data_IF_974064856960
#
_entry.id   IF_974064856960
#
_cell.length_a   1.000
_cell.length_b   1.000
_cell.length_c   1.000
_cell.angle_alpha   90.00
_cell.angle_beta   90.00
_cell.angle_gamma   90.00
#
_symmetry.space_group_name_H-M   'P 1'
#
loop_
_entity.id
_entity.type
_entity.pdbx_description
1 polymer ?
#
# COMPACT_ATOMS: atom_id res chain seq x y z
N UNK A 1 67.53 37.98 -18.53
CA UNK A 1 67.54 37.50 -17.01
C UNK A 1 66.89 38.27 -16.17
N UNK A 2 65.35 37.90 -15.83
CA UNK A 2 64.80 38.92 -14.78
C UNK A 2 62.92 38.47 -14.78
N UNK A 3 62.56 37.75 -13.85
CA UNK A 3 61.33 37.03 -13.76
C UNK A 3 60.19 37.20 -13.89
N UNK A 4 58.98 36.29 -14.42
CA UNK A 4 57.80 36.46 -14.01
C UNK A 4 57.26 36.14 -13.01
N UNK A 5 56.38 36.99 -12.38
CA UNK A 5 55.32 37.05 -11.79
C UNK A 5 54.28 37.43 -12.23
N UNK A 6 53.41 36.03 -12.49
CA UNK A 6 52.34 35.52 -13.17
C UNK A 6 51.17 35.72 -11.81
N UNK A 7 50.46 36.77 -11.49
CA UNK A 7 49.57 36.67 -10.39
C UNK A 7 47.96 35.93 -10.88
N UNK A 8 48.37 34.71 -10.46
CA UNK A 8 47.26 33.63 -10.46
C UNK A 8 45.94 33.89 -9.76
N UNK A 9 44.70 34.78 -10.38
CA UNK A 9 43.56 35.04 -10.01
C UNK A 9 42.89 33.93 -9.87
N UNK A 10 42.30 33.47 -8.84
CA UNK A 10 41.77 32.54 -7.87
C UNK A 10 40.64 32.55 -8.03
N UNK A 11 40.28 31.89 -9.33
CA UNK A 11 38.68 32.12 -10.01
C UNK A 11 38.02 31.39 -8.76
N UNK A 12 37.42 31.12 -7.95
CA UNK A 12 36.90 31.18 -6.71
C UNK A 12 35.28 31.15 -7.53
N UNK A 13 34.89 30.15 -8.81
CA UNK A 13 33.78 29.56 -9.32
C UNK A 13 32.72 28.84 -8.13
N UNK A 14 32.20 29.81 -7.50
CA UNK A 14 30.69 29.73 -6.62
C UNK A 14 30.02 28.05 -7.20
N UNK A 15 30.60 27.03 -6.42
CA UNK A 15 29.71 26.13 -6.63
C UNK A 15 28.41 26.30 -5.89
N UNK A 16 27.57 27.14 -6.33
CA UNK A 16 25.92 27.27 -6.09
C UNK A 16 24.86 27.06 -7.31
N UNK A 17 25.34 26.12 -8.26
CA UNK A 17 24.01 25.56 -8.76
C UNK A 17 24.00 24.35 -9.00
N UNK A 18 22.41 24.00 -8.19
CA UNK A 18 21.89 22.73 -8.32
C UNK A 18 21.90 21.71 -6.81
N UNK A 19 21.55 22.14 -5.64
CA UNK A 19 20.64 22.09 -5.20
C UNK A 19 18.99 21.81 -4.88
N UNK A 20 18.87 22.20 -6.38
CA UNK A 20 17.21 21.42 -6.60
C UNK A 20 17.01 20.41 -6.11
N UNK A 21 17.22 19.90 -5.27
CA UNK A 21 16.24 18.95 -4.69
C UNK A 21 15.17 18.97 -5.14
N UNK A 22 14.82 18.44 -6.32
CA UNK A 22 13.48 17.72 -6.61
C UNK A 22 13.09 16.79 -5.80
N UNK A 23 11.90 17.83 -4.93
CA UNK A 23 11.16 16.51 -4.05
C UNK A 23 10.28 16.17 -5.21
N UNK A 24 10.04 14.61 -5.54
CA UNK A 24 9.84 14.24 -6.49
C UNK A 24 8.51 14.63 -5.93
N UNK A 25 7.22 15.51 -6.13
CA UNK A 25 6.00 15.92 -5.14
C UNK A 25 4.89 14.97 -5.95
N UNK A 26 5.29 14.35 -7.24
CA UNK A 26 4.29 13.83 -7.69
C UNK A 26 3.74 12.46 -7.17
N UNK A 27 5.23 11.82 -6.47
CA UNK A 27 4.78 10.39 -5.56
C UNK A 27 3.70 10.45 -4.14
N UNK A 28 3.75 11.54 -3.58
CA UNK A 28 3.14 12.14 -2.48
C UNK A 28 1.65 12.42 -3.42
N UNK A 29 1.38 12.73 -4.16
CA UNK A 29 -0.22 13.11 -5.00
C UNK A 29 -0.68 12.02 -5.69
N UNK A 30 -0.24 10.56 -5.53
CA UNK A 30 -0.37 9.49 -5.94
C UNK A 30 -0.60 8.46 -5.27
N UNK A 31 -0.42 8.80 -3.35
CA UNK A 31 -0.48 7.76 -2.79
C UNK A 31 -2.04 8.74 -2.04
N UNK A 32 -3.25 8.31 -1.92
CA UNK A 32 -3.96 8.79 -1.67
C UNK A 32 -4.75 8.17 0.02
N UNK A 33 -4.76 9.10 1.08
CA UNK A 33 -5.33 8.03 2.41
C UNK A 33 -6.48 8.86 3.10
N UNK A 34 -7.17 8.35 3.31
CA UNK A 34 -8.13 8.82 3.97
C UNK A 34 -9.00 8.13 4.99
N UNK A 35 -9.63 9.15 6.25
CA UNK A 35 -10.55 8.35 7.36
C UNK A 35 -11.76 9.34 6.98
N UNK A 36 -13.10 8.16 7.06
CA UNK A 36 -14.63 8.45 6.83
C UNK A 36 -14.09 9.38 5.52
N UNK A 37 -13.79 9.12 4.72
CA UNK A 37 -13.60 9.60 3.41
C UNK A 37 -13.20 11.53 3.14
N UNK A 38 -12.63 12.10 4.74
CA UNK A 38 -11.64 13.02 4.41
C UNK A 38 -10.01 12.50 4.03
N UNK A 39 -9.53 13.34 3.12
CA UNK A 39 -8.17 12.72 3.02
C UNK A 39 -7.34 13.36 4.13
N UNK A 40 -6.48 12.61 4.12
CA UNK A 40 -5.55 12.98 5.53
C UNK A 40 -4.07 12.48 5.30
N UNK A 41 -2.98 12.61 6.08
CA UNK A 41 -1.62 12.00 5.63
C UNK A 41 -1.78 10.99 7.39
N UNK A 42 -1.57 9.81 7.31
CA UNK A 42 -1.20 8.89 7.94
C UNK A 42 -0.29 8.75 9.17
N UNK A 43 0.33 9.28 8.66
CA UNK A 43 1.56 9.67 9.63
C UNK A 43 1.61 10.75 10.50
N UNK A 44 1.12 11.84 10.20
CA UNK A 44 0.58 12.78 11.01
C UNK A 44 -0.52 12.48 12.19
N UNK A 45 -1.54 11.73 11.59
CA UNK A 45 -2.58 11.21 12.45
C UNK A 45 -1.68 10.06 13.10
N UNK A 46 -0.86 8.88 12.82
CA UNK A 46 -0.31 7.99 13.82
C UNK A 46 1.05 9.36 15.14
N UNK A 47 1.31 10.18 14.94
CA UNK A 47 2.39 10.78 15.55
C UNK A 47 1.71 11.53 16.56
N UNK A 48 0.05 12.24 15.63
CA UNK A 48 -0.68 12.49 16.84
C UNK A 48 -1.65 11.71 17.75
N UNK A 49 -2.01 10.98 17.59
CA UNK A 49 -2.35 9.66 18.42
C UNK A 49 -1.21 9.26 19.35
N UNK A 50 -0.03 9.45 19.06
CA UNK A 50 0.58 8.99 20.61
C UNK A 50 0.56 10.47 21.35
N UNK A 51 0.47 11.57 21.10
CA UNK A 51 0.48 12.82 21.90
C UNK A 51 -0.35 13.22 23.01
N UNK A 52 -1.77 12.53 22.55
CA UNK A 52 -3.07 13.18 23.21
C UNK A 52 -4.07 12.60 23.80
N UNK A 53 -4.26 12.07 24.90
CA UNK A 53 -4.79 10.94 25.64
C UNK A 53 -6.68 11.68 25.40
N UNK A 54 -6.50 12.93 25.36
CA UNK A 54 -8.03 13.63 25.55
C UNK A 54 -8.71 13.97 24.50
N UNK A 55 -8.29 13.66 23.36
CA UNK A 55 -9.43 14.72 22.49
C UNK A 55 -10.44 13.28 21.71
N UNK A 56 -11.70 13.54 22.51
CA UNK A 56 -13.04 12.43 21.17
C UNK A 56 -12.60 13.01 19.85
N UNK A 57 -12.98 14.55 19.22
CA UNK A 57 -13.13 15.21 17.81
C UNK A 57 -12.19 14.22 16.82
N UNK A 58 -10.85 13.67 17.54
CA UNK A 58 -9.94 13.17 16.20
C UNK A 58 -9.35 11.68 16.57
N UNK A 59 -10.32 11.07 17.53
CA UNK A 59 -10.05 9.73 17.79
C UNK A 59 -10.13 8.64 16.62
N UNK A 60 -9.16 8.08 15.89
CA UNK A 60 -9.31 7.58 14.57
C UNK A 60 -9.89 6.27 15.16
N UNK A 61 -10.25 5.64 16.12
CA UNK A 61 -10.63 4.28 16.03
C UNK A 61 -12.16 3.64 15.57
N UNK A 62 -12.22 3.02 15.73
CA UNK A 62 -13.23 2.29 14.52
C UNK A 62 -13.66 3.30 13.15
N UNK A 63 -12.96 4.09 12.90
CA UNK A 63 -13.12 5.00 11.16
C UNK A 63 -12.87 3.89 10.67
N UNK A 64 -13.53 4.11 9.53
CA UNK A 64 -13.13 3.57 7.86
C UNK A 64 -11.76 4.33 7.41
N UNK A 65 -10.71 3.58 7.26
CA UNK A 65 -9.48 4.33 6.34
C UNK A 65 -9.70 3.39 5.34
N UNK A 66 -9.44 4.43 4.26
CA UNK A 66 -9.01 3.83 2.99
C UNK A 66 -7.68 4.13 2.29
N UNK A 67 -7.10 3.22 1.37
CA UNK A 67 -5.81 3.87 0.77
C UNK A 67 -5.75 3.01 -0.12
N UNK A 68 -5.40 4.69 -0.97
CA UNK A 68 -5.80 4.27 -2.36
C UNK A 68 -4.12 4.70 -3.26
N UNK A 69 -3.96 3.76 -4.37
CA UNK A 69 -2.81 3.94 -5.02
C UNK A 69 -2.58 4.04 -5.96
N UNK A 70 -2.69 4.82 -7.39
CA UNK A 70 -2.49 4.38 -8.16
C UNK A 70 -1.12 4.68 -9.44
N UNK A 71 -0.94 3.08 -10.64
CA UNK A 71 0.02 3.24 -11.11
C UNK A 71 1.25 2.85 -10.66
N UNK A 72 1.10 2.34 -9.22
CA UNK A 72 2.11 1.47 -8.23
C UNK A 72 2.38 -0.07 -8.92
N UNK A 73 2.14 -0.33 -9.95
CA UNK A 73 2.14 -1.32 -10.76
C UNK A 73 2.98 -1.54 -11.70
N UNK A 74 4.05 -2.74 -11.86
CA UNK A 74 4.61 -2.79 -12.97
C UNK A 74 3.97 -4.06 -13.24
N UNK A 75 3.58 -4.50 -14.40
CA UNK A 75 3.03 -6.30 -14.87
C UNK A 75 4.16 -6.23 -16.08
N UNK A 76 4.58 -7.64 -15.75
CA UNK A 76 5.04 -8.27 -16.37
C UNK A 76 4.43 -9.69 -16.86
N UNK A 77 4.30 -10.24 -17.77
CA UNK A 77 3.91 -11.90 -18.51
C UNK A 77 5.07 -12.61 -18.96
N UNK A 78 5.33 -13.66 -18.65
CA UNK A 78 6.23 -14.71 -18.86
C UNK A 78 5.10 -15.60 -19.95
N UNK A 79 5.84 -15.12 -21.18
CA UNK A 79 5.19 -16.38 -22.28
C UNK A 79 4.73 -18.08 -21.64
N UNK A 80 6.02 -18.36 -21.71
CA UNK A 80 6.27 -19.89 -21.63
C UNK A 80 5.90 -20.28 -20.02
N UNK A 81 5.92 -19.95 -19.13
CA UNK A 81 4.92 -20.33 -17.71
C UNK A 81 3.34 -19.97 -17.61
N UNK A 82 2.73 -18.83 -18.46
CA UNK A 82 1.64 -17.95 -18.56
C UNK A 82 1.34 -17.63 -17.53
N UNK A 83 2.59 -16.80 -17.07
CA UNK A 83 2.09 -15.90 -15.54
C UNK A 83 2.58 -14.66 -15.97
N UNK A 84 1.11 -14.29 -15.42
CA UNK A 84 1.41 -12.26 -15.52
C UNK A 84 1.43 -12.42 -14.15
N UNK A 85 2.66 -11.34 -13.68
CA UNK A 85 2.64 -10.76 -12.03
C UNK A 85 2.35 -9.35 -11.81
N UNK A 86 1.69 -8.94 -11.01
CA UNK A 86 1.83 -7.80 -11.12
C UNK A 86 3.09 -7.24 -9.34
N UNK A 87 4.04 -6.69 -10.26
CA UNK A 87 4.91 -5.99 -8.92
C UNK A 87 4.81 -4.62 -8.44
N UNK A 88 5.05 -4.33 -7.76
CA UNK A 88 3.97 -3.33 -6.05
C UNK A 88 5.71 -2.42 -6.60
N UNK A 89 5.74 -1.16 -6.97
CA UNK A 89 7.17 -1.08 -7.37
C UNK A 89 7.84 0.12 -5.82
N UNK A 90 6.81 0.08 -4.69
CA UNK A 90 7.14 0.66 -3.49
C UNK A 90 5.89 -0.07 -2.85
N UNK A 91 6.26 -0.59 -1.46
CA UNK A 91 5.35 -0.75 -0.07
C UNK A 91 3.70 -0.45 -0.19
N UNK A 92 2.50 -1.43 -0.94
CA UNK A 92 1.36 -0.40 -1.35
C UNK A 92 1.03 0.51 0.12
N UNK A 93 1.09 -0.34 1.42
CA UNK A 93 0.29 0.15 2.44
C UNK A 93 1.55 0.14 3.54
N UNK A 94 2.17 0.45 3.97
CA UNK A 94 3.44 0.68 4.46
C UNK A 94 2.77 1.32 5.76
N UNK A 95 2.03 2.10 6.13
CA UNK A 95 1.50 1.95 7.37
C UNK A 95 0.60 1.31 7.48
N UNK A 96 -0.28 0.49 7.29
CA UNK A 96 -1.25 0.11 7.92
C UNK A 96 -0.98 -1.38 7.86
N UNK A 97 -0.88 -2.10 8.92
CA UNK A 97 -1.02 -3.87 9.13
C UNK A 97 -2.45 -4.36 8.94
N UNK A 98 -2.87 -5.32 8.52
CA UNK A 98 -4.17 -6.05 8.11
C UNK A 98 -3.68 -7.45 8.39
N UNK A 99 -2.83 -7.82 8.74
CA UNK A 99 -2.46 -9.36 9.02
C UNK A 99 -1.71 -9.88 10.23
N UNK A 100 -2.14 -10.72 11.15
CA UNK A 100 -1.03 -10.77 12.42
C UNK A 100 -0.53 -12.15 12.27
N UNK A 101 1.00 -11.86 12.12
CA UNK A 101 1.86 -12.94 11.83
C UNK A 101 1.81 -14.11 13.27
N UNK A 102 1.32 -14.76 13.04
CA UNK A 102 1.61 -15.76 14.41
C UNK A 102 0.68 -17.62 13.93
N UNK A 103 1.51 -18.22 13.88
CA UNK A 103 0.78 -19.96 13.90
C UNK A 103 -0.49 -20.57 14.34
N UNK A 104 -0.54 -19.89 15.92
CA UNK A 104 -1.63 -19.87 16.64
C UNK A 104 -2.30 -19.64 17.42
N UNK A 105 -2.10 -18.11 16.87
CA UNK A 105 -3.27 -16.93 17.45
C UNK A 105 -4.48 -16.95 16.95
N UNK A 106 -5.03 -16.19 17.33
CA UNK A 106 -6.26 -15.59 17.09
C UNK A 106 -6.05 -13.97 16.29
N UNK A 107 -6.36 -13.83 15.16
CA UNK A 107 -6.17 -12.76 13.91
C UNK A 107 -6.61 -13.03 12.81
N UNK A 108 -6.87 -11.80 11.95
CA UNK A 108 -6.32 -11.96 10.47
C UNK A 108 -5.49 -12.58 9.93
N UNK A 109 -4.93 -13.51 9.33
CA UNK A 109 -4.52 -14.72 8.92
C UNK A 109 -3.90 -14.33 6.95
N UNK A 110 -4.54 -14.39 6.13
CA UNK A 110 -4.68 -14.38 4.67
C UNK A 110 -5.75 -13.56 3.97
N UNK A 111 -5.40 -12.93 3.03
CA UNK A 111 -6.76 -12.40 1.62
C UNK A 111 -6.70 -13.12 1.30
N UNK A 112 -8.51 -13.95 1.18
CA UNK A 112 -8.85 -14.61 -0.03
C UNK A 112 -9.58 -13.82 -1.08
N UNK A 113 -8.72 -14.64 -1.96
CA UNK A 113 -9.64 -13.97 -3.23
C UNK A 113 -11.46 -14.31 -3.04
N UNK A 114 -11.81 -13.88 -3.31
CA UNK A 114 -13.38 -13.51 -3.42
C UNK A 114 -14.07 -12.96 -5.33
N UNK A 115 -13.78 -12.29 -5.87
CA UNK A 115 -13.63 -11.92 -7.07
C UNK A 115 -12.42 -11.93 -8.24
N UNK A 116 -12.87 -12.58 -9.36
CA UNK A 116 -11.49 -12.37 -10.21
C UNK A 116 -12.67 -11.98 -11.69
N UNK A 117 -12.01 -11.06 -11.94
CA UNK A 117 -12.63 -10.58 -13.50
C UNK A 117 -12.66 -11.37 -14.67
N UNK A 118 -13.60 -12.17 -15.15
CA UNK A 118 -13.32 -13.34 -16.14
C UNK A 118 -13.09 -12.38 -17.48
N UNK A 119 -13.57 -11.32 -17.70
CA UNK A 119 -13.07 -10.65 -18.81
C UNK A 119 -11.47 -10.55 -19.38
N UNK A 120 -10.88 -10.28 -17.88
CA UNK A 120 -9.99 -10.17 -18.05
C UNK A 120 -8.47 -11.50 -17.65
N UNK A 121 -9.71 -12.48 -17.06
CA UNK A 121 -8.73 -13.41 -16.23
C UNK A 121 -9.74 -15.13 -16.40
N UNK A 122 -9.77 -15.09 -17.31
CA UNK A 122 -10.97 -15.99 -18.25
C UNK A 122 -10.74 -17.20 -17.56
N UNK A 123 -9.17 -17.61 -17.50
CA UNK A 123 -8.51 -19.13 -17.47
C UNK A 123 -7.68 -18.77 -16.25
N UNK A 124 -7.42 -17.55 -15.66
CA UNK A 124 -6.27 -17.77 -14.87
C UNK A 124 -6.96 -17.60 -13.34
N UNK A 125 -5.53 -18.37 -12.73
CA UNK A 125 -5.97 -18.51 -11.23
C UNK A 125 -4.98 -17.47 -10.23
N UNK A 126 -5.33 -16.95 -9.13
CA UNK A 126 -4.55 -16.39 -7.95
C UNK A 126 -4.66 -17.01 -7.00
N UNK A 127 -3.70 -17.68 -6.26
CA UNK A 127 -3.42 -17.72 -4.93
C UNK A 127 -3.97 -16.49 -4.05
N UNK A 128 -4.22 -16.80 -2.50
CA UNK A 128 -4.61 -16.54 -1.24
C UNK A 128 -3.21 -15.94 -0.96
N UNK A 129 -3.38 -14.41 -0.63
CA UNK A 129 -2.29 -13.29 -0.56
C UNK A 129 -2.04 -14.03 1.13
N UNK A 130 -0.57 -14.62 1.66
CA UNK A 130 -0.61 -15.07 2.87
C UNK A 130 0.44 -13.45 3.82
N UNK A 131 0.56 -12.83 2.93
CA UNK A 131 1.39 -12.16 3.43
C UNK A 131 1.37 -10.69 3.92
N UNK A 132 1.58 -9.96 4.67
CA UNK A 132 1.45 -8.57 5.36
C UNK A 132 1.12 -7.62 4.08
N UNK A 133 0.27 -6.70 3.53
CA UNK A 133 0.40 -6.14 2.62
C UNK A 133 1.47 -4.89 2.58
N UNK A 134 1.68 -4.51 3.60
CA UNK A 134 3.13 -3.52 3.93
C UNK A 134 4.47 -4.29 3.17
N UNK A 135 4.00 -5.56 3.07
CA UNK A 135 5.61 -6.87 2.77
C UNK A 135 5.30 -7.36 0.82
N UNK A 136 3.67 -7.08 0.79
CA UNK A 136 3.48 -7.58 -0.22
C UNK A 136 3.97 -6.74 -1.42
N UNK A 137 4.82 -7.39 -2.54
CA UNK A 137 5.57 -6.90 -3.16
C UNK A 137 5.43 -7.46 -4.52
N UNK A 138 4.56 -8.67 -4.85
CA UNK A 138 4.34 -8.83 -6.00
C UNK A 138 2.71 -9.60 -5.97
N UNK A 139 2.04 -9.75 -6.49
CA UNK A 139 0.90 -10.86 -7.14
C UNK A 139 0.95 -11.39 -8.47
N UNK A 140 0.69 -13.04 -8.00
CA UNK A 140 1.43 -13.66 -9.15
C UNK A 140 0.04 -14.56 -10.04
N UNK A 141 -0.57 -14.12 -10.93
CA UNK A 141 -1.58 -14.87 -11.79
C UNK A 141 -1.37 -15.84 -12.76
N UNK A 142 -1.72 -17.44 -12.71
CA UNK A 142 -1.28 -18.49 -13.39
C UNK A 142 -2.21 -18.46 -14.57
N UNK A 143 -1.96 -19.67 -15.84
CA UNK A 143 -2.70 -19.75 -16.63
C UNK A 143 -3.35 -18.31 -17.17
N UNK A 144 -2.45 -17.53 -17.59
CA UNK A 144 -3.56 -16.00 -17.93
C UNK A 144 -2.42 -16.21 -19.80
N UNK A 145 -3.70 -16.34 -20.69
CA UNK A 145 -3.34 -16.02 -21.99
C UNK A 145 -2.78 -14.99 -22.63
N UNK A 146 -1.56 -14.96 -23.49
CA UNK A 146 -0.99 -13.88 -24.02
C UNK A 146 -1.95 -12.49 -24.46
N UNK A 147 -3.15 -12.57 -24.95
CA UNK A 147 -4.05 -11.97 -25.59
C UNK A 147 -4.87 -11.21 -24.28
N UNK A 148 -5.13 -12.10 -23.08
CA UNK A 148 -5.70 -11.19 -21.87
C UNK A 148 -4.54 -10.63 -20.90
N UNK A 149 -3.18 -10.64 -21.27
CA UNK A 149 -2.11 -10.23 -20.22
C UNK A 149 -1.83 -8.90 -21.32
N UNK A 150 -1.92 -8.70 -22.48
CA UNK A 150 -1.78 -7.55 -23.18
C UNK A 150 -2.96 -6.55 -22.90
N UNK A 151 -4.00 -7.39 -22.57
CA UNK A 151 -5.14 -6.29 -22.14
C UNK A 151 -4.73 -5.34 -20.71
N UNK A 152 -4.13 -6.25 -19.80
CA UNK A 152 -3.94 -5.82 -18.88
C UNK A 152 -2.51 -4.62 -18.68
N UNK A 153 -1.29 -5.39 -19.53
CA UNK A 153 0.05 -4.65 -19.71
C UNK A 153 -0.85 -3.19 -20.44
N UNK A 154 -1.76 -3.01 -21.17
CA UNK A 154 -2.15 -1.65 -21.70
C UNK A 154 -2.64 -0.77 -20.86
N UNK A 155 -3.15 -0.79 -19.93
CA UNK A 155 -3.77 -0.37 -18.67
C UNK A 155 -2.90 -0.39 -17.52
N UNK A 156 -1.29 -0.95 -17.77
CA UNK A 156 -0.54 -1.05 -16.01
C UNK A 156 -0.75 0.29 -15.60
N UNK A 157 -0.51 1.70 -15.91
CA UNK A 157 -0.49 3.39 -15.90
C UNK A 157 -1.83 3.60 -14.68
N UNK A 158 -3.39 2.84 -15.01
CA UNK A 158 -4.65 3.29 -14.65
C UNK A 158 -4.81 1.80 -13.98
N UNK A 159 -4.02 1.23 -13.12
CA UNK A 159 -4.33 0.34 -12.01
C UNK A 159 -4.59 0.80 -11.26
N UNK A 160 -5.93 0.81 -10.16
CA UNK A 160 -6.04 1.34 -8.65
C UNK A 160 -5.46 0.38 -7.92
N UNK A 161 -4.96 0.15 -6.76
CA UNK A 161 -5.09 -0.54 -5.71
C UNK A 161 -5.77 0.25 -4.15
N UNK A 162 -6.47 -0.38 -4.10
CA UNK A 162 -7.50 -0.15 -3.06
C UNK A 162 -7.63 -0.74 -1.66
N UNK A 163 -7.45 -0.38 -0.73
CA UNK A 163 -7.12 -1.14 0.91
C UNK A 163 -8.27 -0.31 1.54
N UNK A 164 -9.12 -1.11 1.85
CA UNK A 164 -9.89 -0.37 3.34
C UNK A 164 -10.43 -1.33 4.22
N UNK A 165 -10.68 -0.42 5.72
CA UNK A 165 -11.06 -1.73 6.56
C UNK A 165 -11.13 -0.46 7.76
N UNK A 166 -11.46 -1.20 8.94
CA UNK A 166 -11.55 -0.32 10.24
C UNK A 166 -10.20 -0.23 11.52
N UNK A 167 -10.18 0.89 11.63
CA UNK A 167 -8.93 1.17 12.28
C UNK A 167 -9.10 0.45 13.86
N UNK A 168 -8.17 -0.69 14.20
CA UNK A 168 -8.20 -1.24 15.52
C UNK A 168 -7.41 -0.69 16.78
N UNK A 169 -6.63 -0.19 16.09
CA UNK A 169 -5.48 0.67 17.31
C UNK A 169 -4.06 0.84 16.26
N UNK A 170 -3.00 0.75 17.02
CA UNK A 170 -1.68 1.41 16.70
C UNK A 170 -0.31 -0.02 17.35
N UNK A 171 -0.17 -0.70 16.29
CA UNK A 171 0.93 -1.53 16.87
C UNK A 171 1.99 -1.28 17.67
N UNK A 172 2.45 -2.32 18.78
CA UNK A 172 3.83 -1.83 19.58
C UNK A 172 4.77 -1.79 18.48
N UNK A 173 4.46 -3.59 17.61
CA UNK A 173 5.84 -3.68 16.98
C UNK A 173 6.36 -2.55 16.04
N UNK A 174 6.16 -1.79 15.58
CA UNK A 174 5.91 -1.38 13.97
C UNK A 174 5.46 0.79 13.84
N UNK A 175 4.50 0.61 14.98
CA UNK A 175 3.77 1.58 15.09
C UNK A 175 2.85 1.95 13.84
N UNK A 176 2.40 0.57 12.98
CA UNK A 176 1.38 0.47 12.01
C UNK A 176 -0.11 0.76 12.54
N UNK A 177 -0.83 1.29 11.80
CA UNK A 177 -2.33 1.52 11.87
C UNK A 177 -2.66 0.07 11.99
N UNK A 178 -3.18 -0.93 12.85
CA UNK A 178 -3.78 -2.27 12.42
C UNK A 178 -5.52 -2.05 12.14
N UNK A 179 -5.62 -2.91 11.08
CA UNK A 179 -7.36 -2.76 10.57
C UNK A 179 -7.72 -3.41 11.61
N UNK A 180 -7.25 -4.04 12.75
CA UNK A 180 -7.59 -5.52 13.43
C UNK A 180 -7.39 -4.81 14.88
N UNK A 181 -7.93 -5.97 15.83
CA UNK A 181 -7.67 -5.83 17.24
C UNK A 181 -6.56 -7.24 18.18
N UNK A 182 -5.72 -7.67 16.66
CA UNK A 182 -5.35 -9.14 17.41
C UNK A 182 -3.56 -8.50 17.36
N UNK A 183 -3.08 -8.94 19.08
CA UNK A 183 -1.74 -8.82 18.82
C UNK A 183 -1.51 -7.41 20.01
N UNK A 184 -0.43 -7.14 19.60
CA UNK A 184 0.26 -6.24 21.24
C UNK A 184 -0.08 -4.44 20.49
N UNK A 185 -1.01 -3.98 21.09
CA UNK A 185 -0.96 -2.33 20.80
C UNK A 185 -0.14 -1.74 21.43
N UNK A 186 0.21 -0.15 20.99
CA UNK A 186 0.81 0.59 21.55
C UNK A 186 -0.56 2.10 22.23
N UNK A 187 -1.45 1.44 21.95
CA UNK A 187 -2.40 2.08 22.13
C UNK A 187 -3.92 1.21 20.77
N UNK A 188 -4.73 0.71 22.32
CA UNK A 188 -5.84 -0.40 21.24
C UNK A 188 -7.24 0.75 21.39
N UNK A 189 -7.92 0.45 20.27
CA UNK A 189 -9.14 1.01 20.48
C UNK A 189 -10.02 0.26 21.74
N UNK A 190 -11.56 0.62 22.25
CA UNK A 190 -12.45 -0.11 22.48
C UNK A 190 -12.49 -1.61 22.11
N UNK A 191 -12.58 -2.62 22.66
CA UNK A 191 -12.78 -3.63 21.83
C UNK A 191 -14.32 -3.73 21.42
N UNK A 192 -14.54 -4.58 19.90
CA UNK A 192 -15.42 -4.80 19.34
C UNK A 192 -15.28 -6.23 18.93
N UNK A 193 -16.47 -6.48 18.14
CA UNK A 193 -16.74 -7.92 17.73
C UNK A 193 -15.43 -7.99 16.32
N UNK A 194 -15.56 -9.03 16.11
CA UNK A 194 -14.66 -9.69 14.97
C UNK A 194 -15.16 -8.89 13.47
N UNK A 195 -16.71 -8.95 13.37
CA UNK A 195 -17.67 -8.61 12.18
C UNK A 195 -17.35 -7.08 11.94
N UNK A 196 -16.65 -6.28 13.15
CA UNK A 196 -16.38 -4.94 13.13
C UNK A 196 -15.39 -4.60 12.03
N UNK A 197 -15.01 -5.28 12.04
CA UNK A 197 -13.29 -5.34 11.23
C UNK A 197 -13.25 -5.69 9.60
N UNK A 198 -13.84 -5.57 9.11
CA UNK A 198 -13.63 -6.13 7.61
C UNK A 198 -12.54 -5.14 7.10
N UNK A 199 -12.09 -6.13 6.34
CA UNK A 199 -10.62 -5.38 5.69
C UNK A 199 -10.95 -6.31 4.22
N UNK A 200 -10.82 -5.02 2.87
CA UNK A 200 -11.04 -5.29 1.92
C UNK A 200 -9.73 -4.99 1.00
N UNK A 201 -9.20 -5.87 -0.19
CA UNK A 201 -8.15 -5.30 -0.88
C UNK A 201 -8.93 -5.47 -2.37
N UNK A 202 -8.96 -4.95 -3.28
CA UNK A 202 -9.45 -4.53 -4.73
C UNK A 202 -8.16 -4.01 -5.40
N UNK A 203 -8.03 -4.64 -6.59
CA UNK A 203 -7.29 -3.90 -7.78
C UNK A 203 -8.38 -3.89 -8.79
N UNK A 204 -8.42 -2.55 -9.53
CA UNK A 204 -9.63 -1.82 -10.20
C UNK A 204 -8.67 -1.37 -11.55
N UNK A 205 -9.12 -0.83 -12.51
CA UNK A 205 -9.04 0.00 -13.47
C UNK A 205 -9.46 1.48 -13.19
N UNK A 206 -8.82 2.00 -13.00
CA UNK A 206 -8.96 3.64 -12.62
C UNK A 206 -9.98 4.57 -13.50
N UNK A 207 -9.51 4.08 -14.35
CA UNK A 207 -10.51 5.25 -15.89
C UNK A 207 -11.86 4.63 -15.71
N UNK A 208 -11.60 3.08 -15.52
CA UNK A 208 -13.44 2.90 -16.24
C UNK A 208 -14.20 2.11 -14.86
N UNK A 209 -13.44 2.30 -13.53
CA UNK A 209 -13.80 1.81 -12.31
C UNK A 209 -14.41 0.27 -12.50
N UNK A 210 -13.44 -0.35 -13.16
CA UNK A 210 -13.97 -1.97 -13.59
C UNK A 210 -13.02 -2.65 -12.33
N UNK A 211 -13.50 -3.47 -11.35
CA UNK A 211 -12.63 -4.53 -11.08
C UNK A 211 -12.05 -5.56 -11.64
N UNK A 212 -10.97 -5.45 -11.00
CA UNK A 212 -10.43 -6.57 -11.53
C UNK A 212 -10.24 -8.23 -10.97
N UNK A 213 -9.90 -7.28 -9.02
CA UNK A 213 -9.62 -8.71 -8.40
C UNK A 213 -10.25 -8.29 -7.16
N UNK A 214 -10.98 -8.62 -6.21
CA UNK A 214 -11.13 -8.24 -5.12
C UNK A 214 -10.68 -9.61 -4.00
N UNK A 215 -10.77 -8.82 -2.97
CA UNK A 215 -10.12 -10.50 -1.89
C UNK A 215 -10.25 -9.31 -0.38
N UNK A 216 -10.99 -10.75 -0.14
CA UNK A 216 -11.16 -9.85 1.84
C UNK A 216 -10.04 -10.86 3.02
N UNK A 217 -10.28 -10.35 4.03
CA UNK A 217 -9.43 -10.68 4.93
C UNK A 217 -9.71 -11.83 5.66
N UNK A 218 -9.52 -13.25 5.87
CA UNK A 218 -9.76 -14.35 6.63
C UNK A 218 -8.98 -14.48 7.97
N UNK A 219 -10.03 -14.32 8.80
CA UNK A 219 -9.81 -14.92 10.50
C UNK A 219 -8.84 -16.13 10.87
N UNK A 220 -8.15 -16.41 11.12
CA UNK A 220 -7.78 -17.61 12.08
C UNK A 220 -8.98 -17.74 13.28
N UNK A 221 -9.62 -18.91 13.31
CA UNK A 221 -11.05 -19.47 14.81
C UNK A 221 -9.45 -19.91 15.17
N UNK A 222 -10.24 -19.83 17.04
CA UNK A 222 -9.73 -19.90 17.64
C UNK A 222 -9.61 -21.56 17.89
#
# INVERSE_FOLDING_TARGET
>A
MSKIKRVRLVFLSVFFWNTFVFANTSELYLNLQYINNKQVLLYKIMNWWNINDNVDELNPCHKKIKYERIGNIEVKYNKISKELTFLFKNSFANLVDIIKECKNCYGPTYLKNTFLNKDYFRHSKVKNIKKELSQLNKIVFKNVKQAEARKIIVMEKNILLLLEGNIGGLLLKNNNIALHQAGDFFRSCSAKKKEDFPITFTISNHKTGVILLESIVIWNKE
#
